data_IF_820324246939
#
_entry.id   IF_820324246939
#
_cell.length_a   1.000
_cell.length_b   1.000
_cell.length_c   1.000
_cell.angle_alpha   90.00
_cell.angle_beta   90.00
_cell.angle_gamma   90.00
#
_symmetry.space_group_name_H-M   'P 1'
#
loop_
_entity.id
_entity.type
_entity.pdbx_description
1 polymer ?
#
# COMPACT_ATOMS: atom_id res chain seq x y z
N UNK A 1 -9.66 -4.19 27.75
CA UNK A 1 -8.19 -4.90 27.79
C UNK A 1 -7.47 -4.60 25.82
N UNK A 2 -6.63 -3.79 25.61
CA UNK A 2 -6.23 -4.25 24.40
C UNK A 2 -4.49 -5.31 24.26
N UNK A 3 -5.47 -5.74 23.42
CA UNK A 3 -4.79 -7.41 22.64
C UNK A 3 -4.37 -7.37 21.10
N UNK A 4 -3.02 -8.02 20.89
CA UNK A 4 -2.59 -8.05 19.39
C UNK A 4 -2.63 -9.69 19.65
N UNK A 5 -2.95 -10.29 18.80
CA UNK A 5 -2.79 -11.64 18.30
C UNK A 5 -1.74 -11.74 16.62
N UNK A 6 -0.68 -12.75 17.25
CA UNK A 6 -0.35 -12.96 16.05
C UNK A 6 -0.91 -14.25 15.39
N UNK A 7 -2.10 -13.69 14.29
CA UNK A 7 -2.67 -14.96 13.68
C UNK A 7 -1.79 -15.91 12.64
N UNK A 8 -1.41 -17.12 13.40
CA UNK A 8 -1.07 -18.11 12.41
C UNK A 8 -1.31 -18.15 10.89
N UNK A 9 -2.64 -18.28 10.79
CA UNK A 9 -2.88 -18.04 8.96
C UNK A 9 -2.20 -16.82 8.31
N UNK A 10 -1.94 -16.27 9.03
CA UNK A 10 -1.18 -14.54 8.11
C UNK A 10 0.42 -14.82 7.90
N UNK A 11 0.38 -15.07 9.63
CA UNK A 11 2.37 -15.94 9.69
C UNK A 11 2.47 -17.02 8.30
N UNK A 12 1.69 -17.88 8.59
CA UNK A 12 2.13 -18.53 7.15
C UNK A 12 1.75 -18.43 5.50
N UNK A 13 1.42 -16.80 5.54
CA UNK A 13 0.88 -16.16 4.34
C UNK A 13 1.87 -15.60 3.27
N UNK A 14 1.76 -15.43 2.10
CA UNK A 14 2.74 -14.39 1.55
C UNK A 14 2.70 -13.00 2.11
N UNK A 15 2.09 -12.49 2.46
CA UNK A 15 2.02 -11.26 3.71
C UNK A 15 3.03 -11.38 4.65
N UNK A 16 3.25 -12.50 4.91
CA UNK A 16 4.24 -12.40 6.49
C UNK A 16 5.69 -11.94 5.78
N UNK A 17 6.18 -10.60 5.56
CA UNK A 17 7.39 -10.37 4.67
C UNK A 17 8.30 -9.32 5.87
N UNK A 18 9.67 -9.04 5.67
CA UNK A 18 10.21 -8.56 6.88
C UNK A 18 9.91 -7.15 7.27
N UNK A 19 9.89 -6.13 5.79
CA UNK A 19 9.60 -4.52 5.91
C UNK A 19 8.31 -4.44 7.04
N UNK A 20 7.08 -5.57 5.89
CA UNK A 20 6.05 -4.79 7.00
C UNK A 20 6.11 -5.44 8.70
N UNK A 21 6.54 -7.07 8.65
CA UNK A 21 6.31 -7.43 10.18
C UNK A 21 7.40 -6.39 11.07
N UNK A 22 8.88 -6.35 10.35
CA UNK A 22 9.39 -5.79 11.68
C UNK A 22 8.49 -3.76 11.50
N UNK A 23 8.18 -3.09 10.70
CA UNK A 23 7.39 -2.15 11.01
C UNK A 23 6.09 -2.28 11.99
N UNK A 24 5.36 -3.64 12.02
CA UNK A 24 4.59 -3.64 12.74
C UNK A 24 4.78 -4.13 14.16
N UNK A 25 6.30 -5.26 14.44
CA UNK A 25 6.59 -5.08 15.62
C UNK A 25 6.92 -3.74 16.24
N UNK A 26 8.19 -2.55 15.87
CA UNK A 26 8.08 -1.35 15.92
C UNK A 26 6.46 -0.64 16.41
N UNK A 27 5.64 -0.60 15.43
CA UNK A 27 4.27 -0.15 16.30
C UNK A 27 3.67 -0.52 17.19
N UNK A 28 3.81 -2.26 17.53
CA UNK A 28 3.40 -2.90 18.47
C UNK A 28 3.99 -2.41 20.08
N UNK A 29 5.23 -2.21 19.71
CA UNK A 29 6.40 -1.56 20.68
C UNK A 29 6.17 -0.37 21.16
N UNK A 30 5.59 0.70 20.23
CA UNK A 30 4.96 2.12 20.26
C UNK A 30 3.30 2.03 21.03
N UNK A 31 3.20 1.01 20.84
CA UNK A 31 1.38 0.99 21.36
C UNK A 31 1.58 0.29 22.75
N UNK A 32 2.90 -0.61 22.88
CA UNK A 32 2.43 -1.31 24.24
C UNK A 32 2.98 0.09 25.22
N UNK A 33 3.45 1.34 24.92
CA UNK A 33 4.49 2.58 25.73
C UNK A 33 3.48 3.12 25.46
N UNK A 34 2.25 3.60 24.65
CA UNK A 34 1.62 4.54 25.16
C UNK A 34 0.28 3.93 25.79
N UNK A 35 0.31 2.82 26.17
CA UNK A 35 -0.95 2.07 27.00
C UNK A 35 -0.39 1.70 27.98
N UNK A 36 0.72 1.97 28.53
CA UNK A 36 1.61 2.04 30.37
C UNK A 36 1.37 3.42 30.60
N UNK A 37 1.51 4.37 29.79
CA UNK A 37 0.87 6.20 29.74
C UNK A 37 0.02 5.83 30.36
N UNK A 38 -1.30 4.82 30.37
CA UNK A 38 -2.45 5.09 30.26
C UNK A 38 -3.11 4.30 31.34
N UNK A 39 -2.04 3.73 31.91
CA UNK A 39 -2.05 2.71 33.19
C UNK A 39 -2.33 0.82 32.70
N UNK A 40 -2.58 0.82 31.48
CA UNK A 40 -2.61 -0.75 31.10
C UNK A 40 -1.56 -1.17 30.40
N UNK A 41 -1.75 -2.04 29.74
CA UNK A 41 -0.33 -3.03 28.81
C UNK A 41 -1.39 -3.86 27.12
N UNK A 42 -0.49 -3.78 26.16
CA UNK A 42 -0.94 -4.75 25.41
C UNK A 42 -0.70 -5.96 25.79
N UNK A 43 -2.00 -6.82 25.37
CA UNK A 43 -2.00 -8.36 25.63
C UNK A 43 -1.20 -8.76 24.07
N UNK A 44 -0.13 -9.72 23.96
CA UNK A 44 0.25 -10.27 22.75
C UNK A 44 -0.50 -11.45 23.07
N UNK A 45 -0.90 -12.55 22.18
CA UNK A 45 -0.88 -13.77 21.95
C UNK A 45 -0.70 -13.66 20.35
N UNK A 46 -0.63 -15.51 20.06
CA UNK A 46 -0.13 -16.01 19.29
C UNK A 46 -0.87 -17.14 18.44
N UNK A 47 -1.47 -17.70 17.74
CA UNK A 47 -2.20 -18.99 17.21
C UNK A 47 -3.31 -18.38 16.42
N UNK A 48 -4.30 -19.39 16.22
CA UNK A 48 -5.57 -19.52 15.75
C UNK A 48 -6.56 -17.84 16.39
N UNK A 49 -6.47 -16.94 15.78
CA UNK A 49 -6.82 -16.04 15.63
C UNK A 49 -8.16 -15.94 16.73
N UNK A 50 -9.07 -16.31 16.52
CA UNK A 50 -10.51 -16.40 17.29
C UNK A 50 -10.66 -16.98 18.48
N UNK A 51 -9.54 -18.23 17.95
CA UNK A 51 -9.65 -19.09 19.68
C UNK A 51 -8.91 -18.23 20.74
N UNK A 52 -7.79 -17.49 20.31
CA UNK A 52 -7.06 -17.10 21.08
C UNK A 52 -7.19 -15.55 21.58
N UNK A 53 -8.51 -15.17 20.97
CA UNK A 53 -9.83 -13.69 21.26
C UNK A 53 -10.56 -14.23 22.17
N UNK A 54 -11.23 -15.58 21.99
CA UNK A 54 -11.97 -16.03 22.76
C UNK A 54 -11.73 -16.53 24.25
N UNK A 55 -10.56 -17.05 24.38
CA UNK A 55 -10.05 -18.05 25.35
C UNK A 55 -9.00 -16.34 26.30
N UNK A 56 -8.65 -15.48 25.72
CA UNK A 56 -8.58 -14.33 26.57
C UNK A 56 -9.81 -13.55 27.20
N UNK A 57 -11.05 -13.66 26.33
CA UNK A 57 -12.45 -12.44 26.35
C UNK A 57 -12.45 -13.65 27.49
N UNK A 58 -12.83 -14.95 27.78
CA UNK A 58 -13.42 -15.54 28.62
C UNK A 58 -12.26 -15.76 30.17
N UNK A 59 -11.32 -15.50 30.53
CA UNK A 59 -10.53 -15.88 31.29
C UNK A 59 -10.42 -14.12 31.73
N UNK A 60 -10.92 -12.90 31.19
CA UNK A 60 -11.41 -11.47 31.53
C UNK A 60 -12.37 -11.44 31.57
N UNK A 61 -13.27 -12.41 31.77
CA UNK A 61 -14.52 -12.25 32.16
C UNK A 61 -15.31 -11.05 31.16
N UNK A 62 -14.79 -10.55 30.21
CA UNK A 62 -15.28 -9.50 29.10
C UNK A 62 -16.61 -10.04 28.96
N UNK A 63 -17.62 -9.09 28.49
CA UNK A 63 -18.55 -8.88 28.51
C UNK A 63 -18.92 -8.66 26.48
N UNK A 64 -18.47 -8.07 26.35
CA UNK A 64 -17.52 -7.77 24.51
C UNK A 64 -16.50 -7.70 23.88
N UNK A 65 -16.22 -7.49 22.97
CA UNK A 65 -15.34 -7.32 22.04
C UNK A 65 -15.11 -5.95 21.30
N UNK A 66 -14.45 -5.41 21.27
CA UNK A 66 -14.86 -4.13 20.41
C UNK A 66 -13.49 -4.13 18.92
N UNK A 67 -14.09 -3.93 18.01
CA UNK A 67 -13.17 -3.90 16.82
C UNK A 67 -13.08 -3.39 15.86
N UNK A 68 -12.24 -2.70 15.13
CA UNK A 68 -12.69 -1.91 14.19
C UNK A 68 -12.57 -2.99 12.87
N UNK A 69 -13.36 -2.77 11.74
CA UNK A 69 -13.54 -3.48 10.57
C UNK A 69 -12.92 -3.01 9.11
N UNK A 70 -12.08 -4.19 8.46
CA UNK A 70 -11.83 -4.01 7.72
C UNK A 70 -12.37 -4.53 5.88
N UNK A 71 -11.65 -4.38 4.73
CA UNK A 71 -12.37 -4.69 3.61
C UNK A 71 -11.82 -5.86 2.93
N UNK A 72 -10.98 -6.61 3.43
CA UNK A 72 -10.54 -7.69 2.85
C UNK A 72 -11.57 -8.83 3.01
N UNK A 73 -11.17 -9.67 1.89
CA UNK A 73 -12.12 -11.22 2.32
C UNK A 73 -11.45 -12.08 3.59
N UNK A 74 -10.16 -11.85 3.75
CA UNK A 74 -9.28 -12.55 5.06
C UNK A 74 -10.36 -11.84 6.31
N UNK A 75 -10.25 -10.48 6.46
CA UNK A 75 -10.77 -9.55 7.60
C UNK A 75 -12.33 -9.99 7.48
N UNK A 76 -13.04 -9.96 6.81
CA UNK A 76 -14.88 -9.81 7.06
C UNK A 76 -14.64 -11.70 7.69
N UNK A 77 -14.14 -12.49 6.95
CA UNK A 77 -14.34 -13.94 6.88
C UNK A 77 -14.12 -14.15 8.59
N UNK A 78 -12.80 -13.94 9.11
CA UNK A 78 -12.56 -14.10 10.89
C UNK A 78 -13.33 -13.37 11.01
N UNK A 79 -13.98 -11.90 11.41
CA UNK A 79 -14.70 -11.27 12.42
C UNK A 79 -16.06 -11.88 12.20
N UNK A 80 -16.45 -12.38 11.10
CA UNK A 80 -18.04 -12.91 11.06
C UNK A 80 -17.56 -14.67 11.74
N UNK A 81 -16.53 -15.42 11.57
CA UNK A 81 -16.44 -16.43 12.88
C UNK A 81 -16.26 -16.09 14.59
N UNK A 82 -15.37 -15.14 14.10
CA UNK A 82 -15.66 -14.50 15.89
C UNK A 82 -16.71 -14.33 16.65
N UNK A 83 -17.45 -13.52 15.60
CA UNK A 83 -18.99 -13.02 16.39
C UNK A 83 -19.79 -14.18 16.24
N UNK A 84 -20.39 -15.17 15.79
CA UNK A 84 -20.55 -16.28 15.90
C UNK A 84 -20.22 -17.04 16.97
N UNK A 85 -18.76 -17.25 17.03
CA UNK A 85 -18.33 -17.90 18.51
C UNK A 85 -18.68 -17.90 19.56
N UNK A 86 -18.71 -16.27 19.74
CA UNK A 86 -18.75 -15.02 20.88
C UNK A 86 -19.90 -15.51 21.17
N UNK A 87 -20.95 -14.89 20.55
CA UNK A 87 -22.11 -15.49 20.54
C UNK A 87 -23.31 -17.06 20.99
N UNK A 88 -22.11 -17.62 21.21
CA UNK A 88 -22.19 -18.94 21.47
C UNK A 88 -21.98 -18.77 23.16
N UNK A 89 -20.71 -18.03 23.62
CA UNK A 89 -20.56 -18.02 25.12
C UNK A 89 -20.47 -16.57 25.43
N UNK A 90 -21.77 -16.18 24.79
CA UNK A 90 -22.93 -14.55 25.64
C UNK A 90 -22.02 -13.61 25.70
N UNK A 91 -20.68 -13.47 24.81
CA UNK A 91 -19.72 -12.17 24.42
C UNK A 91 -20.61 -11.46 23.36
N UNK A 92 -20.28 -10.50 23.60
CA UNK A 92 -21.21 -9.16 22.24
C UNK A 92 -20.19 -9.09 21.47
N UNK A 93 -19.70 -8.68 20.36
CA UNK A 93 -18.87 -8.09 19.15
C UNK A 93 -19.63 -7.02 18.82
N UNK A 94 -18.37 -6.44 19.13
CA UNK A 94 -18.94 -4.49 18.56
C UNK A 94 -18.02 -4.09 17.24
N UNK A 95 -18.77 -4.18 16.40
CA UNK A 95 -17.89 -3.74 15.08
C UNK A 95 -18.00 -2.23 14.32
N UNK A 96 -16.66 -1.93 14.65
CA UNK A 96 -16.74 0.08 14.45
C UNK A 96 -16.06 0.02 13.49
N UNK A 97 -16.35 1.03 12.14
CA UNK A 97 -15.46 1.77 11.70
C UNK A 97 -14.39 2.69 11.77
N UNK A 98 -12.94 2.35 11.62
CA UNK A 98 -11.66 2.25 11.93
C UNK A 98 -10.93 2.82 10.92
N UNK A 99 -10.66 1.91 10.12
CA UNK A 99 -9.72 2.13 8.74
C UNK A 99 -9.75 3.61 7.55
N UNK A 100 -11.24 3.62 7.31
CA UNK A 100 -11.19 4.72 6.17
C UNK A 100 -11.94 6.09 6.76
N UNK A 101 -11.88 7.47 6.07
CA UNK A 101 -12.36 8.45 6.36
C UNK A 101 -14.17 8.19 6.36
N UNK A 102 -14.34 7.46 5.15
CA UNK A 102 -16.08 7.02 5.11
C UNK A 102 -16.23 5.61 5.17
N UNK A 103 -17.01 4.84 5.35
CA UNK A 103 -16.86 3.34 5.91
C UNK A 103 -17.42 2.88 4.56
N UNK A 104 -16.82 1.48 3.58
CA UNK A 104 -17.21 1.23 2.48
C UNK A 104 -18.39 1.14 2.05
N UNK A 105 -18.93 0.80 1.40
CA UNK A 105 -20.62 1.06 1.17
C UNK A 105 -21.36 2.56 1.56
N UNK A 106 -20.95 3.00 2.37
CA UNK A 106 -21.73 4.16 2.75
C UNK A 106 -21.59 5.22 1.66
N UNK A 107 -20.76 5.34 0.79
CA UNK A 107 -20.70 6.16 -0.54
C UNK A 107 -21.07 5.03 -1.85
N UNK A 108 -22.51 4.98 -1.78
CA UNK A 108 -22.74 4.16 -3.24
C UNK A 108 -23.79 4.96 -3.62
N UNK A 109 -24.11 4.80 -5.03
CA UNK A 109 -24.87 5.80 -6.35
C UNK A 109 -26.16 4.56 -5.96
N UNK A 110 -27.81 4.67 -6.46
CA UNK A 110 -28.67 4.69 -6.10
C UNK A 110 -28.92 3.11 -6.59
N UNK A 111 -28.20 2.87 -7.75
CA UNK A 111 -28.21 1.20 -8.30
C UNK A 111 -26.74 0.47 -8.70
N UNK A 112 -26.10 0.97 -7.52
CA UNK A 112 -24.89 0.07 -7.50
C UNK A 112 -24.51 -0.27 -6.19
N UNK A 113 -23.80 -1.44 -5.74
CA UNK A 113 -22.90 -1.24 -4.32
C UNK A 113 -21.25 -0.62 -4.25
N UNK A 114 -21.20 0.05 -4.94
CA UNK A 114 -19.75 0.92 -5.07
C UNK A 114 -19.53 1.47 -6.21
N UNK A 115 -19.09 2.91 -6.35
CA UNK A 115 -18.32 3.64 -7.07
C UNK A 115 -17.25 2.75 -7.87
N UNK A 116 -17.41 3.45 -9.58
CA UNK A 116 -16.35 2.58 -10.26
C UNK A 116 -15.29 3.24 -10.83
N UNK A 117 -16.02 4.58 -10.93
CA UNK A 117 -15.23 5.92 -11.06
C UNK A 117 -15.09 6.99 -9.97
N UNK A 118 -13.60 6.91 -10.07
CA UNK A 118 -13.44 8.13 -8.95
C UNK A 118 -13.58 9.34 -8.74
N UNK A 119 -14.05 9.73 -10.04
CA UNK A 119 -14.66 11.64 -9.76
C UNK A 119 -15.66 11.88 -9.50
N UNK A 120 -16.84 11.10 -9.69
CA UNK A 120 -18.33 10.74 -9.30
C UNK A 120 -18.24 10.69 -7.57
N UNK A 121 -17.32 9.37 -7.02
CA UNK A 121 -17.21 8.87 -6.11
C UNK A 121 -16.45 10.09 -5.09
N UNK A 122 -15.56 10.79 -5.33
CA UNK A 122 -14.70 12.01 -4.85
C UNK A 122 -16.11 13.34 -4.82
N UNK A 123 -16.78 13.63 -5.80
CA UNK A 123 -17.83 14.33 -5.47
C UNK A 123 -19.00 14.00 -4.27
N UNK A 124 -19.60 12.91 -4.08
CA UNK A 124 -20.00 12.41 -3.24
C UNK A 124 -19.69 12.35 -1.76
N UNK A 125 -18.23 11.81 -1.65
CA UNK A 125 -17.31 11.01 -0.26
C UNK A 125 -17.44 13.13 0.12
N UNK A 126 -17.22 13.99 -1.07
CA UNK A 126 -16.97 15.44 -0.25
C UNK A 126 -18.63 16.39 0.69
N UNK A 127 -19.37 15.70 -0.09
CA UNK A 127 -20.30 16.12 0.51
C UNK A 127 -21.26 15.11 1.77
N UNK A 128 -20.67 13.99 1.88
CA UNK A 128 -21.33 12.98 3.21
C UNK A 128 -20.36 13.75 4.21
N UNK A 129 -21.40 13.99 5.33
CA UNK A 129 -20.71 14.70 6.75
C UNK A 129 -19.92 13.13 7.25
N UNK A 130 -18.83 13.17 7.40
CA UNK A 130 -17.92 12.88 8.52
C UNK A 130 -17.85 12.29 9.51
N UNK A 131 -17.82 11.31 10.28
CA UNK A 131 -17.79 11.21 11.73
C UNK A 131 -17.39 11.70 12.63
N UNK A 132 -17.70 12.28 13.82
CA UNK A 132 -16.47 12.51 14.78
C UNK A 132 -15.47 11.76 15.06
N UNK A 133 -14.28 12.91 15.31
CA UNK A 133 -12.95 12.38 15.72
C UNK A 133 -13.12 11.59 17.78
N UNK A 134 -13.03 10.75 17.78
CA UNK A 134 -12.94 10.20 19.60
C UNK A 134 -11.89 10.60 20.10
N UNK A 135 -12.31 11.04 21.33
CA UNK A 135 -11.03 11.88 22.56
C UNK A 135 -10.55 10.43 22.75
N UNK A 136 -9.08 10.66 22.93
CA UNK A 136 -8.38 9.76 23.72
C UNK A 136 -8.57 9.43 25.27
N UNK A 137 -8.37 8.29 25.34
CA UNK A 137 -9.20 7.78 26.94
C UNK A 137 -7.59 8.52 27.80
N UNK A 138 -8.01 9.15 29.02
CA UNK A 138 -6.87 9.64 30.08
C UNK A 138 -6.47 8.52 30.25
N UNK A 139 -7.08 7.37 30.92
CA UNK A 139 -6.76 6.16 32.11
C UNK A 139 -7.49 4.70 31.03
N UNK A 140 -7.01 3.64 31.53
CA UNK A 140 -7.37 2.39 31.24
C UNK A 140 -7.27 0.97 32.52
N UNK A 141 -8.47 1.05 32.93
CA UNK A 141 -8.22 0.01 34.35
C UNK A 141 -7.68 -1.20 33.25
N UNK A 142 -6.67 -1.90 34.28
CA UNK A 142 -5.80 -2.85 33.46
C UNK A 142 -6.67 -4.49 34.03
N UNK A 143 -6.84 -5.73 33.57
CA UNK A 143 -6.89 -6.69 33.95
C UNK A 143 -6.08 -7.27 34.66
N UNK A 144 -6.15 -7.85 36.07
CA UNK A 144 -4.88 -8.29 36.81
C UNK A 144 -4.77 -9.58 36.57
N UNK A 145 -3.60 -10.56 36.55
CA UNK A 145 -3.68 -12.02 36.20
C UNK A 145 -3.48 -12.45 34.72
N UNK A 146 -3.85 -11.84 33.66
CA UNK A 146 -3.49 -12.34 32.27
C UNK A 146 -2.20 -11.99 31.79
N UNK A 147 -1.84 -13.11 31.50
CA UNK A 147 -0.41 -13.75 30.63
C UNK A 147 -0.22 -13.36 29.51
N UNK A 148 0.54 -12.58 29.46
CA UNK A 148 1.11 -12.09 27.53
C UNK A 148 2.44 -12.31 26.98
N UNK A 149 2.28 -13.04 25.78
CA UNK A 149 3.46 -13.18 25.52
C UNK A 149 4.18 -12.02 25.07
N UNK A 150 5.75 -11.98 25.12
CA UNK A 150 6.62 -10.86 25.09
C UNK A 150 6.61 -10.53 23.52
N UNK A 151 7.53 -9.30 23.36
CA UNK A 151 6.87 -9.03 22.06
C UNK A 151 8.48 -10.11 21.06
N UNK A 152 8.32 -10.47 20.29
CA UNK A 152 8.73 -11.54 19.36
C UNK A 152 9.97 -10.49 18.95
N UNK A 153 11.50 -11.50 18.51
CA UNK A 153 12.64 -10.55 17.23
C UNK A 153 11.64 -10.96 16.26
N UNK A 154 11.99 -9.91 15.02
CA UNK A 154 11.58 -10.03 13.80
C UNK A 154 12.00 -11.63 13.08
N UNK A 155 13.01 -12.15 13.35
CA UNK A 155 13.70 -13.69 13.43
C UNK A 155 12.65 -14.66 13.52
N UNK A 156 11.58 -14.58 14.89
CA UNK A 156 10.79 -15.75 15.24
C UNK A 156 9.77 -15.65 14.28
N UNK A 157 9.30 -14.53 13.36
CA UNK A 157 7.92 -14.35 12.64
C UNK A 157 8.55 -14.41 11.02
N UNK A 158 9.70 -14.30 10.66
CA UNK A 158 10.02 -13.90 9.29
C UNK A 158 11.35 -14.61 8.80
N UNK A 159 11.41 -14.90 8.08
CA UNK A 159 12.95 -15.23 7.58
C UNK A 159 13.23 -14.26 6.37
N UNK A 160 14.54 -13.63 6.36
CA UNK A 160 15.32 -12.42 5.53
C UNK A 160 15.54 -11.43 6.96
N UNK A 161 15.42 -10.00 5.94
CA UNK A 161 15.86 -8.95 6.36
C UNK A 161 15.06 -7.70 6.12
N UNK A 162 15.10 -6.63 6.88
CA UNK A 162 14.19 -5.64 6.04
C UNK A 162 15.20 -5.01 4.79
N UNK A 163 14.55 -4.47 4.04
CA UNK A 163 15.20 -3.32 3.61
C UNK A 163 16.10 -2.04 4.24
N UNK A 164 17.33 -1.48 3.66
CA UNK A 164 18.59 -0.99 4.90
C UNK A 164 17.69 0.33 5.26
N UNK A 165 17.10 1.22 4.32
CA UNK A 165 16.85 2.35 4.46
C UNK A 165 15.20 2.30 4.65
N UNK A 166 14.53 1.49 5.67
CA UNK A 166 12.91 1.66 5.72
C UNK A 166 12.59 2.16 7.10
N UNK A 167 11.45 2.90 6.83
CA UNK A 167 11.18 4.02 7.73
C UNK A 167 10.80 2.84 8.86
N UNK A 168 10.94 3.70 10.53
CA UNK A 168 10.36 2.88 11.92
C UNK A 168 8.84 3.16 12.16
N UNK A 169 8.70 1.93 12.43
CA UNK A 169 6.68 1.59 13.00
C UNK A 169 6.51 3.15 14.40
N UNK A 170 5.32 3.02 14.77
CA UNK A 170 4.53 4.00 15.79
C UNK A 170 3.81 5.18 15.48
N UNK A 171 2.93 5.21 16.44
CA UNK A 171 1.63 6.42 16.44
C UNK A 171 3.15 7.49 16.45
N UNK A 172 4.15 7.38 17.68
CA UNK A 172 5.03 8.48 17.77
C UNK A 172 5.65 8.99 16.40
N UNK A 173 6.51 7.87 15.78
CA UNK A 173 7.08 8.08 14.13
C UNK A 173 6.01 9.08 13.31
N UNK A 174 5.11 8.52 13.45
CA UNK A 174 4.03 8.95 13.01
C UNK A 174 3.92 10.58 12.83
N UNK A 175 3.44 10.84 14.32
CA UNK A 175 3.11 12.30 14.13
C UNK A 175 4.27 12.98 13.88
N UNK A 176 5.28 12.76 14.36
CA UNK A 176 6.71 13.16 14.17
C UNK A 176 6.53 13.78 12.49
N UNK A 177 6.82 12.78 11.65
CA UNK A 177 6.67 12.76 10.12
C UNK A 177 5.55 13.93 9.56
N UNK A 178 4.16 13.87 10.08
CA UNK A 178 3.25 13.78 9.65
C UNK A 178 2.82 15.73 9.80
N UNK A 179 4.01 16.02 11.12
CA UNK A 179 3.85 17.69 11.59
C UNK A 179 5.42 17.93 10.76
N UNK A 180 6.09 17.49 10.85
CA UNK A 180 7.31 17.96 10.09
C UNK A 180 6.69 18.22 8.30
N UNK A 181 6.35 17.36 7.65
CA UNK A 181 5.82 17.57 6.32
C UNK A 181 4.97 18.48 6.07
N UNK A 182 4.08 18.47 7.28
CA UNK A 182 2.62 19.51 7.16
C UNK A 182 3.56 20.71 6.93
N UNK A 183 4.31 21.12 7.90
CA UNK A 183 5.11 22.16 7.86
C UNK A 183 5.87 22.77 6.71
N UNK A 184 6.83 21.83 5.95
CA UNK A 184 7.63 21.76 5.12
C UNK A 184 7.25 21.66 3.83
N UNK A 185 6.47 21.07 3.30
CA UNK A 185 5.86 20.69 1.95
C UNK A 185 4.64 20.40 1.65
N UNK A 186 3.74 20.76 2.64
CA UNK A 186 1.99 20.68 2.42
C UNK A 186 1.45 21.42 1.55
N UNK A 187 1.79 23.00 1.72
CA UNK A 187 1.71 24.30 0.81
C UNK A 187 1.60 24.00 -0.36
N UNK A 188 2.66 23.20 -0.64
CA UNK A 188 3.33 23.20 -2.33
C UNK A 188 2.80 21.67 -2.85
N UNK A 189 1.91 21.05 -2.07
CA UNK A 189 1.62 19.67 -2.29
C UNK A 189 1.01 19.22 -3.59
N UNK A 190 0.40 20.34 -4.25
CA UNK A 190 -0.12 20.14 -5.45
C UNK A 190 0.83 19.88 -6.33
N UNK A 191 1.78 20.77 -6.50
CA UNK A 191 2.76 21.09 -7.74
C UNK A 191 3.85 20.07 -7.10
N UNK A 192 4.26 20.10 -6.38
CA UNK A 192 5.37 18.82 -5.86
C UNK A 192 5.55 17.35 -5.58
N UNK A 193 4.03 16.83 -5.69
CA UNK A 193 3.48 15.55 -5.34
C UNK A 193 4.27 14.64 -6.60
N UNK A 194 4.33 15.30 -8.19
CA UNK A 194 4.70 14.41 -8.92
C UNK A 194 6.57 14.64 -9.07
N UNK A 195 7.35 15.05 -8.33
CA UNK A 195 8.43 15.42 -8.42
C UNK A 195 9.38 14.35 -7.35
N UNK A 196 9.86 14.09 -8.56
CA UNK A 196 11.16 12.70 -8.43
C UNK A 196 11.68 12.88 -7.04
N UNK A 197 12.64 13.52 -7.79
CA UNK A 197 14.04 13.93 -7.30
C UNK A 197 13.90 14.71 -5.82
N UNK A 198 12.66 15.44 -5.62
CA UNK A 198 12.11 16.45 -4.53
C UNK A 198 11.28 15.55 -3.15
N UNK A 199 11.04 14.81 -3.65
CA UNK A 199 10.10 13.92 -2.90
C UNK A 199 9.22 14.45 -1.72
N UNK A 200 8.68 15.31 -2.01
CA UNK A 200 7.94 16.03 -1.59
C UNK A 200 6.57 15.74 -0.64
N UNK A 201 6.37 14.23 -0.56
CA UNK A 201 5.41 13.16 -0.15
C UNK A 201 5.27 13.07 0.95
N UNK A 202 4.32 12.98 1.75
CA UNK A 202 4.05 12.68 3.52
C UNK A 202 5.18 11.64 3.61
N UNK A 203 4.61 10.32 2.96
CA UNK A 203 5.67 9.28 3.06
C UNK A 203 5.18 8.53 4.56
N UNK A 204 3.15 9.00 4.93
CA UNK A 204 2.70 8.41 5.94
C UNK A 204 1.95 6.79 5.50
N UNK A 205 2.09 6.54 4.44
CA UNK A 205 1.24 5.89 3.53
C UNK A 205 1.70 4.04 4.81
N UNK A 206 2.25 3.68 5.32
CA UNK A 206 2.66 2.79 6.29
C UNK A 206 1.79 2.92 7.20
N UNK A 207 1.97 3.86 8.07
CA UNK A 207 1.20 4.59 9.24
C UNK A 207 -0.10 4.69 9.22
N UNK A 208 -0.89 5.04 7.68
CA UNK A 208 -2.04 4.38 7.49
C UNK A 208 -2.86 3.38 7.45
N UNK A 209 -1.68 2.39 6.52
CA UNK A 209 -2.27 0.98 6.14
C UNK A 209 -2.33 0.29 8.06
N UNK A 210 -1.08 0.76 8.72
CA UNK A 210 -1.15 0.09 10.49
C UNK A 210 -1.70 0.55 11.48
N UNK A 211 -2.35 1.19 10.83
CA UNK A 211 -3.21 2.71 11.94
C UNK A 211 -2.64 3.18 12.90
N UNK A 212 -1.34 3.73 12.39
CA UNK A 212 -0.76 4.80 13.47
C UNK A 212 -1.16 6.21 13.33
N UNK A 213 -1.70 6.35 12.30
CA UNK A 213 -2.93 7.38 12.06
C UNK A 213 -3.99 7.08 11.64
N UNK A 214 -4.46 7.51 11.79
CA UNK A 214 -6.17 7.92 11.66
C UNK A 214 -6.02 8.99 10.87
N UNK A 215 -6.84 8.33 9.19
CA UNK A 215 -7.09 8.77 7.61
C UNK A 215 -8.56 9.99 8.18
N UNK A 216 -8.96 9.77 9.06
CA UNK A 216 -10.12 10.82 9.05
C UNK A 216 -9.26 12.33 10.31
N UNK A 217 -8.15 11.85 11.06
CA UNK A 217 -7.55 12.74 11.80
C UNK A 217 -7.28 13.31 10.78
N UNK A 218 -6.23 12.65 9.64
CA UNK A 218 -5.33 13.47 8.76
C UNK A 218 -6.09 14.40 7.89
N UNK A 219 -7.74 13.79 7.39
CA UNK A 219 -7.98 14.20 6.80
C UNK A 219 -8.78 15.61 7.38
N UNK A 220 -9.55 15.63 8.11
CA UNK A 220 -9.68 16.74 8.95
C UNK A 220 -9.21 17.90 9.56
N UNK A 221 -7.78 17.47 10.34
CA UNK A 221 -6.64 18.58 10.45
C UNK A 221 -6.26 19.36 9.19
N UNK A 222 -6.02 18.43 7.69
CA UNK A 222 -5.36 18.99 7.04
C UNK A 222 -6.15 19.79 5.62
N UNK A 223 -7.68 18.88 5.86
CA UNK A 223 -8.94 19.71 4.20
C UNK A 223 -8.29 21.40 4.24
N UNK A 224 -8.73 22.53 5.43
CA UNK A 224 -8.96 23.35 5.22
C UNK A 224 -7.46 24.40 5.43
N UNK A 225 -6.35 23.59 5.36
CA UNK A 225 -5.11 24.42 4.64
C UNK A 225 -3.85 24.08 3.44
N UNK A 226 -3.50 25.24 2.90
CA UNK A 226 -3.27 25.62 1.87
C UNK A 226 -2.57 24.51 1.20
N UNK A 227 -2.59 23.54 -0.18
CA UNK A 227 -2.18 22.54 -0.32
C UNK A 227 -2.99 21.36 0.06
N UNK A 228 -3.70 21.71 1.23
CA UNK A 228 -4.79 20.60 2.05
C UNK A 228 -5.68 19.47 1.20
N UNK A 229 -6.47 20.22 0.47
CA UNK A 229 -7.46 19.43 -0.62
C UNK A 229 -6.88 18.98 -1.26
N UNK A 230 -5.95 19.14 -2.18
CA UNK A 230 -4.88 18.21 -2.95
C UNK A 230 -4.82 16.60 -2.35
N UNK A 231 -3.47 16.66 -0.93
CA UNK A 231 -3.68 15.92 0.13
C UNK A 231 -5.05 14.91 0.33
N UNK A 232 -5.95 15.43 0.64
CA UNK A 232 -7.01 15.05 1.16
C UNK A 232 -7.72 14.19 -0.12
N UNK A 233 -7.39 14.98 -1.24
CA UNK A 233 -8.21 13.86 -2.31
C UNK A 233 -7.08 12.69 -2.32
N UNK A 234 -5.91 12.90 -2.44
CA UNK A 234 -5.22 10.90 -2.31
C UNK A 234 -5.65 10.14 -0.86
N UNK A 235 -6.07 10.89 0.25
CA UNK A 235 -6.66 10.15 1.21
C UNK A 235 -8.17 9.57 0.66
N UNK A 236 -9.02 9.98 0.35
CA UNK A 236 -10.33 9.68 -0.81
C UNK A 236 -9.69 8.66 -1.93
N UNK A 237 -8.91 8.87 -2.56
CA UNK A 237 -8.31 7.75 -2.94
C UNK A 237 -8.28 6.40 -2.54
N UNK A 238 -7.60 6.33 -1.21
CA UNK A 238 -7.37 5.27 -0.04
C UNK A 238 -9.35 4.28 -0.31
N UNK A 239 -10.01 5.39 0.07
CA UNK A 239 -11.08 4.98 0.49
C UNK A 239 -12.41 4.10 -0.94
N UNK A 240 -11.79 5.08 -2.00
CA UNK A 240 -12.17 4.58 -3.05
C UNK A 240 -11.68 3.15 -3.30
N UNK A 241 -10.62 2.65 -2.77
CA UNK A 241 -10.08 1.43 -3.57
C UNK A 241 -10.55 0.22 -2.28
N UNK A 242 -10.63 1.24 -0.57
CA UNK A 242 -11.32 0.06 0.00
C UNK A 242 -12.95 -0.29 0.20
N UNK A 243 -13.75 0.96 -0.71
CA UNK A 243 -14.95 0.51 -1.14
C UNK A 243 -15.38 -0.59 -2.25
N UNK A 244 -14.58 -0.46 -3.31
CA UNK A 244 -14.28 -1.75 -4.61
C UNK A 244 -13.52 -2.63 -3.99
N UNK A 245 -13.02 -3.02 -3.09
CA UNK A 245 -12.37 -4.34 -2.30
C UNK A 245 -13.60 -4.78 -1.50
N UNK A 246 -14.48 -4.11 -0.96
CA UNK A 246 -15.37 -4.59 0.00
C UNK A 246 -16.20 -5.20 -0.60
N UNK A 247 -16.79 -4.36 -2.20
CA UNK A 247 -18.22 -4.67 -3.18
C UNK A 247 -17.35 -6.31 -3.71
N UNK A 248 -16.54 -6.02 -4.32
CA UNK A 248 -15.65 -7.13 -5.29
C UNK A 248 -14.38 -7.69 -4.53
N UNK A 249 -14.16 -8.61 -3.31
CA UNK A 249 -13.33 -9.28 -2.55
C UNK A 249 -12.27 -9.88 -3.61
N UNK A 250 -12.71 -10.74 -4.90
CA UNK A 250 -12.02 -11.55 -5.67
C UNK A 250 -11.31 -9.96 -6.86
N UNK A 251 -11.37 -8.79 -6.74
CA UNK A 251 -10.72 -7.98 -7.38
C UNK A 251 -9.59 -7.96 -6.53
N UNK A 252 -8.94 -8.93 -5.27
CA UNK A 252 -7.91 -8.32 -4.95
C UNK A 252 -7.10 -9.55 -5.76
N UNK A 253 -7.29 -10.40 -6.41
CA UNK A 253 -6.61 -11.41 -7.12
C UNK A 253 -6.04 -11.88 -8.03
N UNK A 254 -8.09 -11.43 -9.14
CA UNK A 254 -8.47 -11.55 -9.75
C UNK A 254 -8.82 -9.96 -11.22
N UNK A 255 -8.77 -10.37 -12.18
CA UNK A 255 -9.03 -8.84 -12.93
C UNK A 255 -10.56 -9.02 -12.75
N UNK A 256 -10.83 -7.51 -12.50
CA UNK A 256 -11.98 -7.07 -12.09
C UNK A 256 -12.79 -6.76 -13.67
N UNK A 257 -12.20 -6.30 -14.70
CA UNK A 257 -12.57 -6.98 -16.05
C UNK A 257 -11.76 -7.83 -16.72
N UNK A 258 -12.44 -9.03 -16.82
CA UNK A 258 -11.85 -9.78 -17.64
C UNK A 258 -11.90 -10.01 -19.00
N UNK A 259 -10.78 -9.61 -19.91
CA UNK A 259 -10.49 -9.54 -20.96
C UNK A 259 -9.77 -10.33 -21.71
N UNK A 260 -10.03 -11.29 -21.29
CA UNK A 260 -8.87 -12.62 -22.00
C UNK A 260 -7.62 -12.23 -22.55
N UNK A 261 -6.89 -11.20 -21.65
CA UNK A 261 -5.50 -10.79 -21.89
C UNK A 261 -4.64 -12.30 -21.59
N UNK A 262 -3.88 -12.60 -22.39
CA UNK A 262 -2.54 -13.77 -22.74
C UNK A 262 -1.29 -12.88 -22.52
N UNK A 263 -1.05 -12.90 -21.60
CA UNK A 263 0.22 -12.08 -20.67
C UNK A 263 1.42 -13.38 -21.11
N UNK A 264 2.80 -12.33 -21.91
CA UNK A 264 4.16 -12.74 -21.96
C UNK A 264 4.34 -13.51 -20.85
N UNK A 265 5.45 -15.10 -21.18
CA UNK A 265 5.94 -15.49 -20.39
C UNK A 265 7.33 -15.53 -19.95
N UNK A 266 8.34 -14.92 -20.50
CA UNK A 266 9.41 -14.42 -20.64
C UNK A 266 10.06 -14.11 -19.08
N UNK A 267 10.12 -14.73 -18.88
CA UNK A 267 11.08 -14.87 -17.70
C UNK A 267 12.45 -13.84 -17.53
N UNK A 268 13.18 -13.99 -18.24
CA UNK A 268 14.12 -13.53 -18.55
C UNK A 268 14.36 -11.68 -18.03
N UNK A 269 13.02 -10.77 -19.19
CA UNK A 269 12.06 -9.64 -19.05
C UNK A 269 12.00 -9.58 -17.67
N UNK A 270 11.37 -10.48 -16.99
CA UNK A 270 10.46 -9.98 -15.84
C UNK A 270 11.86 -9.94 -14.74
N UNK A 271 12.55 -11.05 -14.73
CA UNK A 271 13.36 -10.91 -13.69
C UNK A 271 14.48 -9.81 -13.82
N UNK A 272 14.70 -9.15 -15.21
CA UNK A 272 15.52 -7.99 -15.51
C UNK A 272 14.57 -6.64 -14.66
N UNK A 273 13.21 -6.65 -14.78
CA UNK A 273 12.58 -5.73 -14.24
C UNK A 273 12.50 -5.78 -12.60
N UNK A 274 12.54 -6.73 -12.04
CA UNK A 274 12.98 -7.00 -10.64
C UNK A 274 14.01 -6.86 -10.03
N UNK A 275 15.04 -6.98 -11.11
CA UNK A 275 16.45 -6.58 -10.42
C UNK A 275 16.43 -4.87 -11.01
N UNK A 276 15.87 -4.12 -11.59
CA UNK A 276 15.93 -3.23 -12.03
C UNK A 276 17.40 -3.00 -12.63
N UNK A 277 17.15 -3.58 -13.90
CA UNK A 277 17.90 -3.66 -15.12
C UNK A 277 17.48 -3.76 -16.60
N UNK A 278 16.48 -3.52 -16.34
CA UNK A 278 15.89 -3.60 -17.80
C UNK A 278 16.29 -2.35 -18.95
N UNK A 279 17.45 -1.13 -18.77
CA UNK A 279 18.32 -0.51 -19.69
C UNK A 279 17.27 0.73 -19.46
N UNK A 280 16.41 1.04 -18.79
CA UNK A 280 15.20 2.44 -18.74
C UNK A 280 15.14 2.89 -16.95
N UNK A 281 16.08 4.09 -17.27
CA UNK A 281 17.09 4.38 -15.81
C UNK A 281 16.04 4.92 -14.81
N UNK A 282 14.86 5.42 -15.07
CA UNK A 282 13.83 5.80 -14.44
C UNK A 282 12.63 4.89 -13.87
N UNK A 283 12.93 3.59 -14.57
CA UNK A 283 12.10 1.96 -14.01
C UNK A 283 13.12 1.37 -13.22
N UNK A 284 14.52 1.52 -13.52
CA UNK A 284 15.67 0.63 -12.64
C UNK A 284 15.84 1.20 -11.14
N UNK A 285 15.42 2.51 -11.16
CA UNK A 285 15.93 4.03 -10.47
C UNK A 285 14.46 3.47 -9.37
N UNK A 286 12.99 3.36 -9.91
CA UNK A 286 12.22 2.59 -9.21
C UNK A 286 12.13 1.56 -8.54
N UNK A 287 12.39 0.35 -9.18
CA UNK A 287 12.71 -0.92 -8.82
C UNK A 287 13.94 -1.06 -7.22
N UNK A 288 15.05 -0.35 -7.76
CA UNK A 288 15.84 -0.23 -6.87
C UNK A 288 15.68 1.00 -5.35
N UNK A 289 15.01 1.60 -5.58
CA UNK A 289 14.30 2.39 -4.29
C UNK A 289 13.47 1.13 -3.33
N UNK A 290 12.30 0.93 -4.50
CA UNK A 290 11.68 -0.43 -3.95
C UNK A 290 12.61 -1.50 -2.53
N UNK A 291 13.51 -1.95 -3.04
CA UNK A 291 14.33 -2.82 -2.06
C UNK A 291 14.74 -1.88 -1.00
N UNK A 292 15.29 -0.60 -1.36
CA UNK A 292 16.55 0.30 -0.59
C UNK A 292 16.00 0.49 0.40
N UNK A 293 14.44 0.85 0.26
CA UNK A 293 13.68 1.72 1.21
C UNK A 293 12.10 1.16 1.86
N UNK A 294 12.11 0.05 1.09
CA UNK A 294 10.95 -0.96 1.44
C UNK A 294 9.47 0.16 0.89
N UNK A 295 9.82 1.20 0.23
CA UNK A 295 8.80 2.44 -0.47
C UNK A 295 8.85 2.42 -1.61
N UNK A 296 8.55 2.83 -2.74
CA UNK A 296 8.24 3.29 -3.82
C UNK A 296 7.62 4.89 -4.05
N UNK A 297 8.19 6.30 -4.62
CA UNK A 297 7.37 6.46 -5.01
C UNK A 297 6.62 6.85 -6.13
N UNK A 298 5.36 7.03 -5.26
CA UNK A 298 3.84 6.79 -6.02
C UNK A 298 4.01 6.80 -8.20
N UNK A 299 5.01 7.96 -8.59
CA UNK A 299 5.08 8.16 -9.82
C UNK A 299 5.52 7.51 -10.80
N UNK A 300 6.76 6.76 -9.58
CA UNK A 300 7.72 5.59 -9.86
C UNK A 300 6.75 4.14 -9.92
N UNK A 301 6.53 4.51 -8.94
CA UNK A 301 5.06 2.78 -9.23
C UNK A 301 4.61 2.77 -10.48
N UNK A 302 3.83 4.07 -10.55
CA UNK A 302 2.93 4.43 -12.12
C UNK A 302 3.89 3.73 -13.08
N UNK A 303 5.03 4.17 -13.78
CA UNK A 303 6.17 4.10 -14.41
C UNK A 303 6.37 2.71 -14.75
N UNK A 304 7.14 2.03 -13.38
CA UNK A 304 7.47 1.08 -13.06
C UNK A 304 6.09 -0.23 -13.89
N UNK A 305 5.20 0.00 -13.51
CA UNK A 305 3.69 -1.36 -13.33
C UNK A 305 3.55 -0.56 -14.87
N UNK A 306 3.52 0.68 -15.47
CA UNK A 306 2.99 0.66 -17.07
C UNK A 306 4.07 -0.37 -17.77
N UNK A 307 5.22 0.02 -17.20
CA UNK A 307 6.23 -0.52 -17.85
C UNK A 307 6.04 -2.23 -18.21
N UNK A 308 5.58 -3.20 -16.69
CA UNK A 308 5.87 -4.17 -16.73
C UNK A 308 4.54 -4.88 -17.79
N UNK A 309 3.30 -4.17 -17.74
CA UNK A 309 1.92 -4.67 -18.01
C UNK A 309 1.48 -4.21 -19.52
N UNK A 310 2.68 -3.25 -20.24
CA UNK A 310 2.55 -2.63 -21.61
C UNK A 310 3.54 -2.47 -22.55
N UNK A 311 4.63 -2.38 -21.76
CA UNK A 311 6.32 -3.08 -22.52
C UNK A 311 6.12 -3.71 -22.66
N UNK A 312 6.61 -5.14 -21.20
CA UNK A 312 6.95 -6.56 -21.44
C UNK A 312 5.32 -7.48 -21.58
N UNK A 313 3.92 -6.78 -21.55
CA UNK A 313 3.10 -7.22 -21.66
C UNK A 313 3.27 -8.46 -20.40
N UNK A 314 3.77 -8.37 -19.17
CA UNK A 314 3.23 -9.49 -18.32
C UNK A 314 2.53 -9.21 -17.47
N UNK A 315 1.92 -10.42 -16.62
CA UNK A 315 1.04 -10.60 -15.82
C UNK A 315 1.35 -9.61 -14.55
N UNK A 316 0.44 -8.80 -14.23
CA UNK A 316 0.40 -7.92 -13.31
C UNK A 316 0.36 -8.23 -11.63
N UNK A 317 -0.11 -9.59 -11.27
CA UNK A 317 -0.26 -9.98 -10.27
C UNK A 317 1.39 -10.25 -9.93
N UNK A 318 2.20 -10.85 -11.36
CA UNK A 318 3.40 -11.00 -10.56
C UNK A 318 3.90 -9.83 -9.99
N UNK A 319 4.05 -8.36 -10.96
CA UNK A 319 4.17 -7.08 -10.01
C UNK A 319 3.65 -6.86 -8.55
N UNK A 320 2.10 -7.11 -8.42
CA UNK A 320 1.63 -7.02 -7.40
C UNK A 320 2.46 -7.86 -6.31
N UNK A 321 2.56 -8.88 -6.49
CA UNK A 321 3.34 -10.01 -5.92
C UNK A 321 4.81 -9.36 -4.99
N UNK A 322 5.29 -9.04 -6.23
CA UNK A 322 6.74 -8.23 -5.83
C UNK A 322 6.56 -7.31 -5.41
N UNK A 323 5.84 -6.00 -5.43
CA UNK A 323 5.18 -5.15 -4.71
C UNK A 323 5.07 -5.25 -3.11
N UNK A 324 3.88 -6.44 -3.06
CA UNK A 324 3.98 -6.84 -1.63
C UNK A 324 5.19 -7.87 -1.02
N UNK A 325 6.18 -7.97 -1.64
CA UNK A 325 7.49 -8.90 -0.99
C UNK A 325 8.70 -7.37 -0.01
N UNK A 326 7.90 -6.24 -0.93
CA UNK A 326 9.09 -5.22 0.03
C UNK A 326 8.21 -4.26 0.44
N UNK A 327 7.32 -3.90 -0.29
CA UNK A 327 6.64 -2.08 0.25
C UNK A 327 6.10 -2.83 1.96
N UNK A 328 6.28 -1.77 2.92
CA UNK A 328 5.59 -1.69 4.10
C UNK A 328 4.47 -0.97 4.25
N UNK A 329 4.12 -0.27 3.18
CA UNK A 329 2.72 0.07 2.53
C UNK A 329 1.93 -0.79 2.09
N UNK A 330 2.63 -2.35 1.95
CA UNK A 330 2.27 -3.01 0.73
C UNK A 330 0.18 -3.31 1.34
N UNK A 331 -0.32 -2.39 1.17
CA UNK A 331 -1.84 -2.72 1.16
C UNK A 331 -2.77 -3.46 0.29
N UNK A 332 -2.84 -4.63 0.43
CA UNK A 332 -3.94 -5.44 -0.35
C UNK A 332 -4.87 -4.60 -1.92
N UNK A 333 -5.85 -3.37 -0.50
CA UNK A 333 -7.06 -2.67 -1.81
C UNK A 333 -6.00 -2.05 -2.40
N UNK A 334 -5.31 -0.72 -2.22
CA UNK A 334 -4.92 0.17 -2.63
C UNK A 334 -2.89 -0.60 -3.64
N UNK A 335 -2.43 -1.39 -3.43
CA UNK A 335 -1.87 -1.98 -4.07
C UNK A 335 -2.22 -2.60 -5.39
N UNK A 336 -3.62 -3.82 -5.28
CA UNK A 336 -3.55 -4.43 -6.37
C UNK A 336 -4.66 -3.73 -7.61
N UNK A 337 -5.23 -2.80 -7.09
CA UNK A 337 -6.08 -2.05 -7.64
C UNK A 337 -5.81 -1.11 -8.34
N UNK A 338 -4.47 -0.28 -8.23
CA UNK A 338 -3.62 0.27 -8.98
C UNK A 338 -2.46 -0.47 -9.93
N UNK A 339 -2.12 -1.55 -9.41
CA UNK A 339 -2.27 -2.38 -10.35
C UNK A 339 -2.80 -2.85 -11.76
N UNK A 340 -4.11 -3.06 -11.37
CA UNK A 340 -5.43 -3.46 -12.32
C UNK A 340 -5.53 -1.91 -13.02
N UNK A 341 -4.96 -0.63 -12.22
CA UNK A 341 -5.39 0.39 -13.38
C UNK A 341 -4.49 0.58 -14.37
N UNK A 342 -3.40 0.58 -13.74
CA UNK A 342 -2.50 0.60 -14.70
C UNK A 342 -2.58 -0.95 -16.03
N UNK A 343 -2.65 -1.80 -15.55
CA UNK A 343 -2.98 -3.12 -16.36
C UNK A 343 -3.90 -2.95 -17.32
N UNK A 344 -5.06 -1.62 -17.13
CA UNK A 344 -6.79 -1.57 -18.02
C UNK A 344 -7.53 -3.22 -17.27
N UNK A 345 -7.11 -3.46 -16.21
CA UNK A 345 -8.38 -4.59 -15.70
C UNK A 345 -9.15 -4.05 -14.42
N UNK A 346 -8.80 -2.79 -14.02
CA UNK A 346 -9.33 -2.46 -13.15
C UNK A 346 -10.79 -1.65 -13.50
N UNK A 347 -11.34 -0.92 -12.71
CA UNK A 347 -13.03 -0.27 -12.45
C UNK A 347 -12.94 0.61 -13.63
N UNK A 348 -11.84 1.35 -13.44
CA UNK A 348 -11.06 2.82 -14.86
C UNK A 348 -10.82 2.44 -15.61
N UNK A 349 -11.05 2.01 -16.87
CA UNK A 349 -10.42 1.72 -17.99
C UNK A 349 -9.96 2.01 -19.00
N UNK A 350 -8.80 2.73 -18.97
CA UNK A 350 -8.20 3.89 -20.49
C UNK A 350 -7.50 3.03 -20.66
N UNK A 351 -7.52 2.45 -22.27
CA UNK A 351 -6.64 1.75 -23.49
C UNK A 351 -5.66 2.70 -23.70
N UNK A 352 -5.93 3.86 -23.60
CA UNK A 352 -4.63 5.08 -24.14
C UNK A 352 -3.61 5.28 -23.09
N UNK A 353 -3.67 4.83 -21.87
CA UNK A 353 -2.68 4.99 -20.79
C UNK A 353 -1.54 4.33 -20.72
N UNK A 354 -0.79 4.76 -21.61
CA UNK A 354 0.39 4.24 -21.75
C UNK A 354 2.14 5.10 -21.50
N UNK A 355 2.52 4.49 -20.65
CA UNK A 355 3.80 5.78 -19.73
C UNK A 355 4.99 5.65 -20.77
N UNK A 356 5.00 6.22 -21.59
CA UNK A 356 7.35 6.26 -21.96
C UNK A 356 7.74 6.64 -21.20
N UNK A 357 8.55 5.32 -20.66
CA UNK A 357 9.44 5.64 -19.54
C UNK A 357 10.13 6.62 -19.59
N UNK A 358 11.18 6.80 -21.26
CA UNK A 358 12.19 7.59 -20.99
C UNK A 358 11.36 9.26 -20.69
N UNK A 359 10.01 9.35 -21.40
CA UNK A 359 9.01 10.61 -21.23
C UNK A 359 8.75 11.07 -20.17
N UNK A 360 8.97 10.18 -19.56
CA UNK A 360 7.88 10.11 -18.04
C UNK A 360 9.62 10.66 -16.93
N UNK A 361 10.67 10.10 -17.33
CA UNK A 361 12.31 10.21 -16.40
C UNK A 361 12.41 11.86 -16.98
N UNK A 362 11.90 12.23 -18.11
CA UNK A 362 12.38 13.97 -18.80
C UNK A 362 11.28 14.85 -17.98
N UNK A 363 10.32 14.25 -17.73
CA UNK A 363 8.99 15.48 -17.19
C UNK A 363 9.45 15.88 -15.51
N UNK A 364 9.73 14.45 -14.79
CA UNK A 364 9.57 14.31 -13.23
C UNK A 364 10.70 14.24 -12.41
N UNK A 365 11.68 14.06 -13.70
CA UNK A 365 13.29 13.81 -12.82
C UNK A 365 14.47 14.62 -13.78
N UNK A 366 14.00 15.79 -14.56
CA UNK A 366 14.75 16.42 -15.69
C UNK A 366 16.14 16.66 -15.76
N UNK A 367 16.63 16.03 -14.43
CA UNK A 367 18.34 16.15 -14.23
C UNK A 367 18.71 14.96 -13.76
N UNK A 368 17.71 14.00 -13.68
CA UNK A 368 18.35 12.41 -13.33
C UNK A 368 18.99 13.01 -11.99
N UNK A 369 18.61 13.36 -11.09
CA UNK A 369 19.00 13.26 -9.96
C UNK A 369 18.01 12.30 -9.52
N UNK A 370 16.89 12.06 -9.41
CA UNK A 370 15.94 10.68 -8.97
C UNK A 370 16.95 9.48 -9.63
N UNK A 371 17.02 9.46 -10.99
CA UNK A 371 17.66 8.34 -11.73
C UNK A 371 19.75 7.99 -10.53
N UNK A 372 20.21 8.84 -10.86
CA UNK A 372 21.28 8.86 -10.24
C UNK A 372 21.34 8.56 -8.71
N UNK A 373 20.12 8.90 -7.72
CA UNK A 373 20.33 8.60 -6.69
C UNK A 373 20.18 7.16 -6.21
N UNK A 374 19.38 6.40 -7.45
CA UNK A 374 19.31 4.73 -7.14
C UNK A 374 19.96 4.05 -8.37
N UNK A 375 20.40 4.55 -9.27
CA UNK A 375 21.48 3.82 -9.92
C UNK A 375 22.64 4.29 -9.87
N UNK A 376 23.38 3.54 -9.09
CA UNK A 376 24.91 4.24 -8.89
C UNK A 376 25.95 3.68 -10.11
N UNK A 377 25.31 2.61 -11.06
CA UNK A 377 26.43 3.34 -12.32
C UNK A 377 26.54 4.35 -12.94
N UNK A 378 25.03 4.85 -12.81
CA UNK A 378 24.99 6.55 -13.24
C UNK A 378 25.01 7.74 -12.42
N UNK A 379 25.81 7.38 -11.15
CA UNK A 379 25.59 8.65 -10.44
C UNK A 379 26.44 9.46 -11.01
N UNK A 380 27.98 9.40 -11.62
CA UNK A 380 28.24 10.68 -12.86
C UNK A 380 27.95 10.97 -13.69
N UNK A 381 26.82 10.29 -14.48
CA UNK A 381 26.58 10.76 -15.76
C UNK A 381 25.58 12.35 -15.30
N UNK A 382 25.95 13.28 -16.23
CA UNK A 382 25.88 14.75 -16.03
C UNK A 382 24.11 14.68 -16.14
N UNK A 383 23.44 15.05 -16.04
CA UNK A 383 22.17 16.11 -16.00
C UNK A 383 21.02 15.10 -16.76
N UNK A 384 20.15 15.86 -17.66
CA UNK A 384 19.35 15.33 -17.94
C UNK A 384 19.67 13.51 -19.24
N UNK A 385 21.15 13.28 -19.79
CA UNK A 385 21.62 12.10 -20.18
C UNK A 385 21.24 11.19 -19.57
N UNK A 386 21.43 11.09 -18.14
CA UNK A 386 20.74 9.83 -17.15
C UNK A 386 19.61 9.34 -17.63
N UNK A 387 18.94 9.69 -17.89
CA UNK A 387 17.83 9.09 -17.90
C UNK A 387 17.90 8.56 -19.83
N UNK A 388 18.66 8.63 -20.47
CA UNK A 388 18.60 8.15 -21.75
C UNK A 388 20.31 8.21 -22.05
N UNK A 389 20.91 7.28 -21.36
CA UNK A 389 22.24 7.26 -22.16
C UNK A 389 22.63 7.27 -22.83
N UNK A 390 23.26 7.21 -24.44
CA UNK A 390 24.08 6.66 -25.13
C UNK A 390 24.56 5.11 -25.51
N UNK A 391 24.30 4.19 -26.15
CA UNK A 391 25.12 3.42 -26.05
C UNK A 391 27.16 2.85 -25.97
N UNK A 392 27.47 3.99 -26.13
CA UNK A 392 28.84 4.36 -25.73
C UNK A 392 29.18 4.59 -24.03
N UNK A 393 28.08 5.63 -23.87
CA UNK A 393 27.93 6.34 -21.90
C UNK A 393 27.29 4.49 -21.53
N UNK A 394 26.57 4.00 -21.76
CA UNK A 394 25.97 2.68 -21.03
C UNK A 394 26.96 1.48 -20.77
N UNK A 395 27.55 1.51 -22.03
CA UNK A 395 29.31 0.66 -21.86
C UNK A 395 30.28 0.99 -21.30
N UNK A 396 30.52 2.64 -21.26
CA UNK A 396 31.74 2.84 -20.41
C UNK A 396 31.42 3.15 -18.79
N UNK A 397 29.95 3.01 -18.55
CA UNK A 397 29.16 2.64 -17.04
C UNK A 397 28.87 1.51 -16.68
N UNK A 398 29.07 0.84 -17.33
CA UNK A 398 28.24 -0.67 -17.43
C UNK A 398 26.46 -0.94 -16.75
N UNK A 399 26.30 0.13 -17.49
CA UNK A 399 24.74 0.22 -17.81
C UNK A 399 24.39 -0.53 -18.78
N UNK A 400 22.73 -1.34 -18.64
CA UNK A 400 22.60 -2.50 -19.54
C UNK A 400 22.18 -1.19 -20.69
N UNK A 401 22.12 -1.85 -22.11
CA UNK A 401 20.95 -1.79 -23.01
C UNK A 401 19.67 -1.91 -22.99
N UNK A 402 18.66 -1.29 -23.34
CA UNK A 402 17.24 -1.22 -22.97
C UNK A 402 17.05 -2.70 -23.68
N UNK A 403 15.83 -3.49 -22.48
CA UNK A 403 15.67 -5.02 -23.25
C UNK A 403 14.62 -5.17 -23.82
N UNK A 404 14.10 -3.69 -24.49
CA UNK A 404 12.81 -3.66 -25.52
C UNK A 404 12.79 -2.54 -26.02
N UNK A 405 12.53 -2.30 -27.67
CA UNK A 405 12.39 -1.08 -27.71
C UNK A 405 11.40 -0.68 -27.35
N UNK A 406 11.27 0.49 -26.89
CA UNK A 406 9.07 0.96 -26.44
C UNK A 406 8.39 1.66 -27.35
N UNK A 407 8.60 1.51 -28.63
CA UNK A 407 7.84 1.49 -29.69
C UNK A 407 7.12 0.50 -30.48
N UNK A 408 8.12 -0.47 -30.61
CA UNK A 408 7.73 -2.13 -30.98
C UNK A 408 6.69 -2.65 -30.10
N UNK A 409 7.21 -2.41 -28.72
CA UNK A 409 6.49 -3.05 -27.71
C UNK A 409 5.02 -2.21 -27.40
N UNK A 410 4.94 -1.18 -27.70
CA UNK A 410 3.74 -0.55 -27.35
C UNK A 410 2.73 -1.31 -28.80
N UNK A 411 3.28 -1.26 -29.96
CA UNK A 411 2.89 -1.84 -31.21
C UNK A 411 2.22 -2.94 -31.20
N UNK A 412 3.11 -4.45 -30.24
CA UNK A 412 2.89 -5.64 -30.45
C UNK A 412 1.40 -5.48 -29.15
N UNK A 413 1.67 -4.59 -27.77
CA UNK A 413 0.63 -4.78 -26.92
C UNK A 413 -0.84 -4.24 -27.20
N UNK A 414 -0.65 -3.16 -28.66
CA UNK A 414 -1.87 -2.74 -29.41
C UNK A 414 -2.67 -4.26 -29.79
N UNK A 415 -1.88 -5.17 -30.52
CA UNK A 415 -2.07 -5.68 -31.55
C UNK A 415 -2.74 -6.96 -30.93
N UNK A 416 -1.53 -7.23 -29.91
CA UNK A 416 -2.33 -8.63 -28.52
C UNK A 416 -3.79 -8.22 -28.23
N UNK A 417 -4.09 -6.67 -27.85
CA UNK A 417 -5.31 -6.34 -27.54
C UNK A 417 -6.48 -6.08 -28.56
N UNK A 418 -5.92 -6.09 -29.87
CA UNK A 418 -6.96 -5.87 -31.10
C UNK A 418 -7.77 -7.18 -31.48
N UNK A 419 -6.59 -8.11 -30.97
CA UNK A 419 -6.74 -9.43 -31.54
C UNK A 419 -7.60 -10.57 -30.84
N UNK A 420 -8.97 -10.85 -30.73
CA UNK A 420 -9.17 -11.74 -29.59
C UNK A 420 -8.98 -13.14 -30.08
N UNK A 421 -7.97 -13.94 -29.63
CA UNK A 421 -7.25 -15.23 -29.91
C UNK A 421 -8.52 -16.37 -29.63
N UNK A 422 -9.05 -17.09 -30.26
CA UNK A 422 -9.96 -17.70 -29.80
C UNK A 422 -9.92 -18.57 -28.85
N UNK A 423 -10.31 -19.11 -27.74
CA UNK A 423 -10.19 -20.13 -26.17
C UNK A 423 -9.61 -21.13 -26.53
N UNK A 424 -8.48 -21.17 -26.15
CA UNK A 424 -7.68 -23.15 -26.37
C UNK A 424 -8.39 -23.49 -26.01
#
# INVERSE_FOLDING_TARGET
MPTFVFDDAILASSFNRPNRMGFMLESLADLDSELKNLGARLILRRGNWVDEILKLAHRAKANAIYIAEDVSRLSRQRLDKLEAAANTVGVEVIRQSGITVIPAGAVAPPDSDHYKVFTPYYRRWQEIPWRPIASTPKSITPVVGLKSLPLPKLSALCSGTTSPEVILGGETQARKRLNAWTKKDLANYSDRHDDLPGDATSRISPYLHFGCLSSLEVATKLRARAGGEAFVRQICWRDFYAQILAARPDAGWSDFKDRGDRWNQDSEAFAAWVAGRTGFPVVDAGMRQLVREGFMHNRARMVVASFLTKDLYQDWRKGAAHFLDWLVDGDLANNNLNWQWNAGTGTDTNPHRIFNPTRQGNRFDAQGDYVRRYVEELAEVEGGLAQDPDPETRARVGYPLPIVDHQVAIAEYKEMRATPQPPS
#
